data_IF_489425268376
#
_entry.id   IF_489425268376
#
_cell.length_a   1.000
_cell.length_b   1.000
_cell.length_c   1.000
_cell.angle_alpha   90.00
_cell.angle_beta   90.00
_cell.angle_gamma   90.00
#
_symmetry.space_group_name_H-M   'P 1'
#
loop_
_entity.id
_entity.type
_entity.pdbx_description
1 polymer ?
#
# COMPACT_ATOMS: atom_id res chain seq x y z
N UNK A 1 -32.84 63.61 46.84
CA UNK A 1 -32.90 62.28 46.77
C UNK A 1 -32.40 61.62 45.38
N UNK A 2 -31.28 61.38 44.95
CA UNK A 2 -30.91 61.28 43.70
C UNK A 2 -30.65 59.75 43.71
N UNK A 3 -31.89 58.84 42.78
CA UNK A 3 -31.94 57.81 42.69
C UNK A 3 -31.22 57.18 41.50
N UNK A 4 -29.98 56.10 42.45
CA UNK A 4 -28.89 55.80 41.08
C UNK A 4 -29.71 54.18 40.26
N UNK A 5 -29.43 54.69 39.22
CA UNK A 5 -29.99 53.61 38.33
C UNK A 5 -28.68 52.26 38.22
N UNK A 6 -28.64 51.58 38.70
CA UNK A 6 -28.24 50.10 38.49
C UNK A 6 -28.14 49.64 36.79
N UNK A 7 -26.99 49.68 35.91
CA UNK A 7 -27.34 49.06 34.58
C UNK A 7 -26.69 47.65 34.75
N UNK A 8 -27.28 47.04 34.90
CA UNK A 8 -26.51 45.04 34.78
C UNK A 8 -26.37 45.02 33.35
N UNK A 9 -25.03 44.92 33.10
CA UNK A 9 -24.66 44.48 32.33
C UNK A 9 -24.80 43.11 31.82
N UNK A 10 -25.84 42.91 30.84
CA UNK A 10 -25.51 41.21 30.84
C UNK A 10 -24.56 40.60 29.50
N UNK A 11 -23.64 39.96 29.98
CA UNK A 11 -22.84 38.93 29.30
C UNK A 11 -23.26 37.61 28.08
N UNK A 12 -23.31 38.32 27.08
CA UNK A 12 -23.77 36.89 26.29
C UNK A 12 -22.78 35.28 26.79
N UNK A 13 -23.42 34.48 27.15
CA UNK A 13 -22.59 33.31 27.71
C UNK A 13 -22.20 33.03 25.82
N UNK A 14 -20.98 32.72 26.54
CA UNK A 14 -19.79 31.96 25.09
C UNK A 14 -19.84 30.92 25.25
N UNK A 15 -20.73 30.42 24.29
CA UNK A 15 -20.71 29.23 23.28
C UNK A 15 -19.40 28.64 23.02
N UNK A 16 -18.67 28.15 23.62
CA UNK A 16 -17.23 27.41 23.42
C UNK A 16 -17.94 26.27 22.58
N UNK A 17 -17.61 26.19 20.86
CA UNK A 17 -17.84 25.36 20.51
C UNK A 17 -16.75 24.19 20.90
N UNK A 18 -16.80 23.22 21.45
CA UNK A 18 -15.59 21.95 21.43
C UNK A 18 -15.99 21.80 20.10
N UNK A 19 -14.48 21.86 19.25
CA UNK A 19 -14.00 21.16 18.14
C UNK A 19 -13.78 19.65 18.68
N UNK A 20 -14.88 19.01 17.59
CA UNK A 20 -14.65 17.54 17.97
C UNK A 20 -13.71 16.93 16.91
N UNK A 21 -12.71 16.63 17.51
CA UNK A 21 -11.58 16.13 16.86
C UNK A 21 -11.61 15.06 17.04
N UNK A 22 -11.75 14.50 16.24
CA UNK A 22 -12.43 13.26 15.26
C UNK A 22 -10.84 12.65 14.79
N UNK A 23 -10.32 11.37 15.93
CA UNK A 23 -9.33 10.59 15.09
C UNK A 23 -9.57 9.60 13.80
N UNK A 24 -8.82 9.47 13.20
CA UNK A 24 -8.94 8.34 12.41
C UNK A 24 -7.87 7.40 12.74
N UNK A 25 -8.60 6.17 13.00
CA UNK A 25 -7.89 4.93 13.27
C UNK A 25 -7.92 3.87 12.44
N UNK A 26 -7.33 3.33 11.45
CA UNK A 26 -7.20 2.64 11.07
C UNK A 26 -6.68 0.85 10.89
N UNK A 27 -7.32 -0.25 11.24
CA UNK A 27 -6.11 -1.63 11.48
C UNK A 27 -6.15 -2.17 10.13
N UNK A 28 -4.76 -2.23 9.91
CA UNK A 28 -4.63 -3.74 9.10
C UNK A 28 -4.59 -4.88 9.19
N UNK A 29 -4.81 -5.14 10.22
CA UNK A 29 -5.00 -6.49 10.74
C UNK A 29 -5.69 -7.69 9.57
N UNK A 30 -6.84 -7.59 9.18
CA UNK A 30 -7.62 -8.16 8.24
C UNK A 30 -7.14 -8.50 7.47
N UNK A 31 -6.86 -9.62 6.36
CA UNK A 31 -6.09 -9.69 5.12
C UNK A 31 -6.98 -9.16 4.37
N UNK A 32 -7.87 -8.78 3.95
CA UNK A 32 -9.17 -8.07 3.28
C UNK A 32 -9.66 -8.54 2.23
N UNK A 33 -10.14 -8.52 1.07
CA UNK A 33 -10.74 -9.55 0.51
C UNK A 33 -10.11 -9.79 -0.82
N UNK A 34 -10.49 -11.21 -1.25
CA UNK A 34 -9.18 -11.94 -2.28
C UNK A 34 -9.44 -11.06 -3.94
N UNK A 35 -7.89 -10.83 -3.80
CA UNK A 35 -8.08 -9.82 -5.36
C UNK A 35 -8.68 -10.79 -6.81
N UNK A 36 -9.00 -10.04 -7.38
CA UNK A 36 -9.56 -10.74 -8.87
C UNK A 36 -8.96 -11.26 -9.71
N UNK A 37 -8.71 -12.16 -10.39
CA UNK A 37 -7.60 -13.37 -10.91
C UNK A 37 -7.46 -12.25 -12.53
N UNK A 38 -7.49 -10.98 -12.60
CA UNK A 38 -7.65 -10.02 -13.94
C UNK A 38 -5.78 -10.09 -14.09
N UNK A 39 -5.17 -9.81 -13.15
CA UNK A 39 -3.88 -9.59 -12.89
C UNK A 39 -2.92 -10.31 -11.84
N UNK A 40 -3.83 -11.24 -11.44
CA UNK A 40 -2.70 -12.46 -10.81
C UNK A 40 -3.15 -13.28 -10.88
N UNK A 41 -2.13 -14.49 -10.44
CA UNK A 41 -1.77 -15.66 -10.52
C UNK A 41 -1.42 -16.18 -9.62
N UNK A 42 -2.83 -17.33 -9.29
CA UNK A 42 -2.94 -17.61 -7.85
C UNK A 42 -3.53 -17.05 -6.47
N UNK A 43 -3.40 -16.47 -5.66
CA UNK A 43 -3.80 -16.38 -4.12
C UNK A 43 -2.99 -14.71 -3.56
N UNK A 44 -3.83 -13.81 -3.68
CA UNK A 44 -3.41 -12.37 -3.34
C UNK A 44 -4.81 -11.86 -2.48
N UNK A 45 -4.78 -11.17 -1.26
CA UNK A 45 -5.50 -10.55 -0.42
C UNK A 45 -5.17 -9.38 -0.33
N UNK A 46 -6.26 -8.49 -1.14
CA UNK A 46 -6.01 -7.11 -0.85
C UNK A 46 -6.90 -6.06 0.12
N UNK A 47 -5.96 -5.42 1.44
CA UNK A 47 -6.75 -4.73 2.42
C UNK A 47 -6.97 -3.19 2.31
N UNK A 48 -7.75 -2.14 1.48
CA UNK A 48 -7.09 -1.01 1.75
C UNK A 48 -6.69 -0.13 3.18
N UNK A 49 -5.66 0.06 3.58
CA UNK A 49 -5.36 0.42 5.14
C UNK A 49 -5.87 2.05 5.06
N UNK A 50 -5.64 3.09 4.05
CA UNK A 50 -5.68 4.41 3.94
C UNK A 50 -5.75 4.55 2.54
N UNK A 51 -6.48 5.45 2.63
CA UNK A 51 -7.31 5.94 1.04
C UNK A 51 -6.54 8.03 1.21
N UNK A 52 -5.96 8.02 0.35
CA UNK A 52 -5.41 9.09 0.07
C UNK A 52 -6.50 10.08 -0.38
N UNK A 53 -6.24 11.03 0.18
CA UNK A 53 -7.42 12.64 0.20
C UNK A 53 -6.84 13.75 -0.33
N UNK A 54 -7.24 15.21 -0.37
CA UNK A 54 -6.67 16.06 -0.39
C UNK A 54 -5.90 16.79 0.17
N UNK A 55 -5.37 15.95 1.43
CA UNK A 55 -4.54 16.63 2.63
C UNK A 55 -3.13 15.54 2.20
N UNK A 56 -3.86 14.16 2.30
CA UNK A 56 -2.89 12.80 2.23
C UNK A 56 -3.18 12.36 0.54
N UNK A 57 -2.24 12.86 -0.22
CA UNK A 57 -2.29 12.27 -1.84
C UNK A 57 -1.45 10.80 -2.06
N UNK A 58 -1.95 10.18 -1.15
CA UNK A 58 -1.28 8.75 -1.41
C UNK A 58 -2.46 7.23 -0.87
N UNK A 59 -2.56 6.63 -1.57
CA UNK A 59 -2.69 4.99 -0.59
C UNK A 59 -2.18 4.12 -0.22
N UNK A 60 -2.50 3.28 1.19
CA UNK A 60 -1.66 2.16 1.91
C UNK A 60 -2.31 1.33 1.54
N UNK A 61 -2.26 0.51 0.55
CA UNK A 61 -2.72 -1.12 0.63
C UNK A 61 -1.53 -2.02 1.18
N UNK A 62 -2.43 -2.59 2.15
CA UNK A 62 -1.63 -4.27 2.80
C UNK A 62 -1.94 -4.79 1.64
N UNK A 63 -0.86 -5.82 1.08
CA UNK A 63 -1.11 -6.61 0.25
C UNK A 63 -0.34 -8.30 0.70
N UNK A 64 -1.22 -9.42 0.84
CA UNK A 64 -0.49 -10.71 1.02
C UNK A 64 -0.25 -11.54 0.17
N UNK A 65 -0.07 -12.15 -0.24
CA UNK A 65 0.69 -12.89 -1.43
C UNK A 65 1.29 -14.52 -0.89
N UNK A 66 0.30 -15.91 -1.11
CA UNK A 66 0.74 -16.89 -0.89
C UNK A 66 1.44 -16.78 -1.67
N UNK A 67 2.22 -18.24 -0.93
CA UNK A 67 3.50 -18.55 -2.09
C UNK A 67 3.07 -18.83 -3.57
N UNK A 68 3.89 -19.08 -4.42
CA UNK A 68 3.73 -19.26 -5.90
C UNK A 68 2.90 -18.90 -6.56
N UNK A 69 2.20 -17.37 -5.70
CA UNK A 69 1.56 -16.15 -6.35
C UNK A 69 2.08 -15.00 -6.97
N UNK A 70 1.83 -14.46 -7.81
CA UNK A 70 1.89 -13.30 -8.28
C UNK A 70 1.19 -12.65 -9.49
N UNK A 71 1.78 -11.30 -9.92
CA UNK A 71 0.91 -10.56 -10.35
C UNK A 71 1.43 -10.12 -11.56
N UNK A 72 1.02 -9.38 -12.56
CA UNK A 72 1.17 -8.93 -14.13
C UNK A 72 1.89 -7.29 -14.27
N UNK A 73 2.90 -7.26 -15.07
CA UNK A 73 3.75 -6.08 -15.12
C UNK A 73 3.04 -4.68 -15.27
N UNK A 74 3.42 -3.99 -14.26
CA UNK A 74 2.37 -2.93 -14.07
C UNK A 74 3.67 -1.86 -13.82
N UNK A 75 2.81 -0.38 -13.65
CA UNK A 75 3.72 0.88 -13.44
C UNK A 75 3.16 1.96 -12.59
N UNK A 76 3.38 2.60 -12.17
CA UNK A 76 2.59 4.43 -11.85
C UNK A 76 3.23 5.21 -11.87
N UNK A 77 2.35 6.46 -11.97
CA UNK A 77 2.70 7.97 -12.53
C UNK A 77 3.70 8.35 -11.48
N UNK A 78 3.35 7.64 -10.31
CA UNK A 78 4.39 8.55 -8.81
C UNK A 78 5.25 6.95 -8.72
N UNK A 79 5.98 7.12 -7.71
CA UNK A 79 6.85 6.15 -7.29
C UNK A 79 6.35 5.54 -6.21
N UNK A 80 6.51 4.18 -6.55
CA UNK A 80 5.55 3.63 -5.10
C UNK A 80 6.94 3.18 -3.98
N UNK A 81 6.23 2.58 -2.91
CA UNK A 81 7.24 1.87 -1.71
C UNK A 81 6.93 1.15 -1.50
N UNK A 82 7.25 -0.05 -1.40
CA UNK A 82 6.82 -1.64 -0.63
C UNK A 82 7.84 -1.26 0.88
N UNK A 83 7.32 -1.45 1.70
CA UNK A 83 7.48 -1.98 3.10
C UNK A 83 7.08 -3.81 2.94
N UNK A 84 8.07 -4.51 3.49
CA UNK A 84 8.25 -5.83 3.49
C UNK A 84 7.68 -6.51 5.07
N UNK A 85 6.56 -6.71 5.06
CA UNK A 85 6.11 -7.04 6.56
C UNK A 85 6.18 -8.48 7.44
N UNK A 86 6.59 -9.44 6.25
CA UNK A 86 5.97 -10.85 6.50
C UNK A 86 6.66 -11.51 5.14
N UNK A 87 7.33 -12.68 5.41
CA UNK A 87 7.79 -13.58 4.37
C UNK A 87 8.42 -12.98 3.64
N UNK A 88 9.03 -13.38 2.11
CA UNK A 88 10.28 -13.54 0.93
C UNK A 88 9.21 -13.49 -0.42
N UNK A 89 9.61 -13.02 -0.85
CA UNK A 89 9.12 -12.57 -1.98
C UNK A 89 10.26 -12.53 -3.42
N UNK A 90 9.86 -11.94 -4.45
CA UNK A 90 10.50 -11.46 -5.60
C UNK A 90 10.02 -9.86 -6.01
N UNK A 91 11.59 -9.03 -6.45
CA UNK A 91 10.65 -8.02 -6.90
C UNK A 91 11.89 -7.85 -8.34
N UNK A 92 11.19 -7.30 -9.66
CA UNK A 92 12.05 -6.64 -10.55
C UNK A 92 11.28 -5.84 -11.39
N UNK A 93 12.21 -4.64 -11.97
CA UNK A 93 12.40 -3.49 -12.89
C UNK A 93 12.60 -4.21 -14.29
N UNK A 94 11.88 -4.05 -15.34
CA UNK A 94 11.83 -4.27 -16.66
C UNK A 94 12.99 -3.81 -17.16
N UNK A 95 14.11 -4.39 -17.49
CA UNK A 95 15.61 -4.99 -17.92
C UNK A 95 16.56 -4.69 -17.05
N UNK A 96 15.84 -4.99 -15.61
CA UNK A 96 16.78 -5.26 -14.78
C UNK A 96 16.89 -6.92 -14.11
N UNK A 97 17.85 -7.30 -13.77
CA UNK A 97 18.06 -8.02 -12.75
C UNK A 97 16.80 -8.45 -11.76
N UNK A 98 16.14 -9.86 -11.44
CA UNK A 98 15.22 -9.88 -10.27
C UNK A 98 15.81 -10.01 -8.92
N UNK A 99 15.33 -9.82 -7.95
CA UNK A 99 15.92 -9.49 -6.87
C UNK A 99 14.91 -10.71 -5.52
N UNK A 100 15.40 -10.89 -4.75
CA UNK A 100 14.97 -11.41 -3.59
C UNK A 100 14.61 -10.12 -2.32
N UNK A 101 13.12 -10.21 -2.03
CA UNK A 101 13.15 -8.97 -1.28
C UNK A 101 12.50 -9.73 0.32
N UNK A 102 12.52 -9.05 1.11
CA UNK A 102 12.53 -9.89 2.62
C UNK A 102 11.99 -9.43 3.70
N UNK A 103 11.31 -9.86 4.72
CA UNK A 103 10.98 -8.60 5.88
C UNK A 103 11.36 -8.06 6.50
N UNK A 104 11.53 -6.54 6.61
CA UNK A 104 12.12 -5.89 6.91
C UNK A 104 13.16 -5.08 5.57
N UNK A 105 12.86 -5.09 4.56
CA UNK A 105 13.58 -4.35 3.02
C UNK A 105 12.26 -3.41 3.04
N UNK A 106 12.94 -2.65 2.41
CA UNK A 106 12.10 -1.12 1.50
C UNK A 106 12.44 -1.00 0.68
N UNK A 107 11.29 -1.25 -0.61
CA UNK A 107 11.79 -1.01 -2.08
C UNK A 107 11.10 0.15 -2.58
N UNK A 108 11.46 1.20 -3.22
CA UNK A 108 11.27 2.19 -4.11
C UNK A 108 11.34 1.66 -5.54
N UNK A 109 10.13 1.76 -5.84
CA UNK A 109 9.96 1.63 -7.45
C UNK A 109 9.98 2.78 -7.95
N UNK A 110 10.76 3.64 -9.22
CA UNK A 110 10.65 4.88 -9.75
C UNK A 110 8.94 4.94 -10.61
N UNK A 111 8.75 6.40 -10.71
CA UNK A 111 7.63 6.51 -11.60
C UNK A 111 8.29 5.93 -13.04
N UNK A 112 6.80 5.78 -13.74
CA UNK A 112 7.08 5.00 -15.17
C UNK A 112 7.62 3.93 -15.01
N UNK A 113 8.36 3.08 -13.89
CA UNK A 113 9.06 2.34 -14.62
C UNK A 113 7.99 0.80 -14.53
N UNK A 114 8.43 -0.18 -15.00
CA UNK A 114 7.70 -1.05 -15.22
C UNK A 114 8.72 -2.19 -14.70
N UNK A 115 7.70 -2.82 -13.39
CA UNK A 115 7.80 -3.73 -12.43
C UNK A 115 6.72 -4.59 -11.91
N UNK A 116 7.35 -5.70 -11.43
CA UNK A 116 6.39 -6.50 -10.43
C UNK A 116 7.04 -7.22 -9.09
N UNK A 117 6.05 -7.18 -8.23
CA UNK A 117 6.08 -7.87 -6.92
C UNK A 117 5.42 -9.26 -6.75
N UNK A 118 5.64 -9.69 -5.61
CA UNK A 118 5.26 -10.95 -5.62
C UNK A 118 5.39 -11.92 -4.44
N UNK A 119 5.13 -12.80 -3.97
CA UNK A 119 5.39 -14.04 -2.88
C UNK A 119 6.60 -15.27 -4.13
N UNK A 120 7.47 -15.41 -3.01
CA UNK A 120 8.45 -16.54 -3.50
C UNK A 120 7.62 -17.59 -3.60
N UNK A 121 8.20 -19.24 -4.66
CA UNK A 121 7.90 -20.28 -4.65
C UNK A 121 7.77 -21.51 -3.44
N UNK A 122 8.73 -20.28 -2.16
CA UNK A 122 8.96 -21.17 -0.94
C UNK A 122 7.73 -20.41 0.49
N UNK A 123 7.85 -18.77 0.23
CA UNK A 123 6.97 -18.72 1.29
C UNK A 123 5.87 -17.49 0.87
N UNK A 124 5.19 -17.26 1.18
CA UNK A 124 4.16 -15.90 1.39
C UNK A 124 5.13 -15.05 1.50
N UNK A 125 4.07 -13.81 1.01
CA UNK A 125 4.75 -12.22 1.28
C UNK A 125 3.83 -11.62 1.54
N UNK A 126 3.77 -10.55 2.71
CA UNK A 126 2.80 -9.27 3.12
C UNK A 126 3.69 -8.10 3.07
N UNK A 127 3.23 -7.23 2.26
CA UNK A 127 3.59 -6.26 2.24
C UNK A 127 2.75 -5.15 2.73
N UNK A 128 3.28 -3.31 2.60
CA UNK A 128 2.18 -2.33 2.44
C UNK A 128 3.44 -1.60 1.45
N UNK A 129 2.04 -1.46 0.02
CA UNK A 129 2.60 -0.65 -0.48
C UNK A 129 1.90 0.91 -0.59
N UNK A 130 2.58 1.64 -1.04
CA UNK A 130 2.17 3.04 -0.84
C UNK A 130 2.21 3.72 -2.13
N UNK A 131 1.25 4.17 -2.87
CA UNK A 131 1.87 4.92 -4.20
C UNK A 131 0.26 5.95 -3.90
N UNK A 132 0.38 6.92 -5.03
CA UNK A 132 -0.62 7.97 -5.46
C UNK A 132 -1.91 7.34 -5.72
N UNK A 133 -2.69 7.90 -4.93
CA UNK A 133 -4.68 7.83 -4.82
C UNK A 133 -5.04 8.37 -5.78
N UNK A 134 -4.62 8.96 -6.59
CA UNK A 134 -5.26 9.64 -7.58
C UNK A 134 -4.96 9.18 -8.64
N UNK A 135 -4.17 8.20 -9.08
CA UNK A 135 -4.07 7.91 -10.43
C UNK A 135 -4.21 6.38 -10.16
N UNK A 136 -4.89 5.24 -11.50
CA UNK A 136 -4.80 4.27 -11.56
C UNK A 136 -3.33 3.28 -11.72
N UNK A 137 -3.26 2.14 -11.19
CA UNK A 137 -2.33 1.47 -11.31
C UNK A 137 -2.32 1.18 -13.17
N UNK A 138 -1.61 1.22 -14.17
CA UNK A 138 -1.27 1.10 -15.22
C UNK A 138 -0.57 -0.42 -15.91
N UNK A 139 -1.46 -1.44 -16.23
CA UNK A 139 -1.05 -2.78 -16.46
C UNK A 139 -0.35 -3.01 -17.66
N UNK A 140 0.86 -3.64 -17.81
CA UNK A 140 1.59 -3.46 -19.15
C UNK A 140 1.27 -5.12 -19.53
N UNK A 141 2.40 -5.88 -19.52
CA UNK A 141 2.39 -7.39 -19.76
C UNK A 141 1.79 -8.20 -18.88
N UNK A 142 1.64 -9.41 -19.38
CA UNK A 142 1.41 -10.34 -18.16
C UNK A 142 2.23 -11.31 -18.25
N UNK A 143 2.46 -11.28 -16.93
CA UNK A 143 3.97 -12.22 -16.25
C UNK A 143 3.19 -13.86 -16.44
N UNK A 144 3.92 -14.16 -16.79
CA UNK A 144 3.77 -16.08 -17.51
C UNK A 144 4.28 -16.81 -16.28
N UNK A 145 3.21 -17.71 -15.69
CA UNK A 145 3.78 -18.68 -14.84
C UNK A 145 5.45 -19.73 -15.16
N UNK A 146 5.38 -19.43 -16.30
CA UNK A 146 6.35 -19.84 -17.15
C UNK A 146 7.87 -18.69 -16.72
N UNK A 147 7.77 -17.83 -17.35
CA UNK A 147 8.56 -16.66 -16.81
C UNK A 147 9.30 -16.36 -14.82
N UNK A 148 7.83 -16.57 -13.87
CA UNK A 148 8.25 -16.68 -12.93
C UNK A 148 8.97 -18.12 -12.59
N UNK A 149 8.51 -18.79 -12.90
CA UNK A 149 9.40 -19.83 -12.77
C UNK A 149 11.25 -20.14 -13.26
N UNK A 150 11.19 -19.39 -14.31
CA UNK A 150 12.62 -19.15 -14.32
C UNK A 150 13.47 -18.09 -13.87
N UNK A 151 12.75 -17.05 -13.30
CA UNK A 151 13.04 -16.31 -12.06
C UNK A 151 13.37 -17.06 -10.70
N UNK A 152 12.39 -17.65 -9.97
CA UNK A 152 12.46 -18.47 -9.00
C UNK A 152 13.85 -19.73 -9.12
N UNK A 153 14.16 -20.08 -10.39
CA UNK A 153 14.90 -20.83 -10.28
C UNK A 153 16.39 -19.76 -10.68
N UNK A 154 16.39 -18.87 -11.12
CA UNK A 154 17.53 -18.12 -11.27
C UNK A 154 18.26 -17.92 -9.86
N UNK A 155 17.22 -17.05 -8.78
CA UNK A 155 17.43 -16.78 -7.75
C UNK A 155 17.83 -17.54 -6.91
N UNK A 156 17.50 -18.82 -6.93
CA UNK A 156 18.11 -20.18 -6.55
C UNK A 156 19.20 -20.59 -6.66
N UNK A 157 20.10 -20.53 -7.74
CA UNK A 157 21.32 -20.53 -8.05
C UNK A 157 22.48 -19.27 -7.51
N UNK A 158 21.71 -18.62 -7.01
CA UNK A 158 22.82 -17.42 -6.80
C UNK A 158 23.27 -17.17 -5.03
N UNK A 159 22.31 -18.13 -4.27
CA UNK A 159 22.08 -18.35 -2.79
C UNK A 159 23.25 -19.27 -2.46
N UNK A 160 24.26 -20.01 -3.39
CA UNK A 160 25.70 -20.81 -3.19
C UNK A 160 26.60 -19.68 -2.53
#
# INVERSE_FOLDING_TARGET
MKRITLLSLLLPPFFGFAQNTQYTVTSFLPEGPLAPNTHYIGEAWLSSVLQGDSELNYNITKATFRKNSTLDWHKHSTPQVLIILEGEGYYQEKGKEPIIIKKGDVVRCPKDTEHWHTASKESLVTYLALYDGSKPTIWTDKLTQAYYDNVAQKLKGDIK
#
